data_IF_435155027625
#
_entry.id   IF_435155027625
#
_cell.length_a   1.000
_cell.length_b   1.000
_cell.length_c   1.000
_cell.angle_alpha   90.00
_cell.angle_beta   90.00
_cell.angle_gamma   90.00
#
_symmetry.space_group_name_H-M   'P 1'
#
loop_
_entity.id
_entity.type
_entity.pdbx_description
1 polymer ?
#
# COMPACT_ATOMS: atom_id res chain seq x y z
N UNK A 1 -13.84 -17.27 -26.98
CA UNK A 1 -12.02 -16.72 -27.58
C UNK A 1 -12.05 -15.53 -26.88
N UNK A 2 -12.87 -14.50 -26.63
CA UNK A 2 -12.77 -13.13 -26.18
C UNK A 2 -13.00 -12.98 -24.57
N UNK A 3 -13.52 -13.68 -24.13
CA UNK A 3 -13.54 -13.77 -22.48
C UNK A 3 -12.36 -14.33 -21.70
N UNK A 4 -11.68 -15.18 -22.36
CA UNK A 4 -10.75 -15.45 -21.57
C UNK A 4 -9.41 -14.50 -22.49
N UNK A 5 -9.46 -13.99 -23.22
CA UNK A 5 -8.34 -12.77 -23.64
C UNK A 5 -8.65 -11.26 -22.77
N UNK A 6 -10.21 -11.51 -22.01
CA UNK A 6 -10.47 -10.45 -21.45
C UNK A 6 -9.72 -10.20 -20.23
N UNK A 7 -10.30 -11.47 -19.49
CA UNK A 7 -9.42 -12.05 -18.21
C UNK A 7 -8.14 -12.10 -18.13
N UNK A 8 -7.40 -11.96 -19.27
CA UNK A 8 -5.83 -12.04 -19.13
C UNK A 8 -5.49 -10.75 -18.94
N UNK A 9 -5.81 -9.70 -19.98
CA UNK A 9 -5.71 -8.07 -20.18
C UNK A 9 -6.15 -7.75 -18.58
N UNK A 10 -7.31 -7.63 -17.96
CA UNK A 10 -7.47 -7.36 -16.56
C UNK A 10 -6.96 -7.66 -15.77
N UNK A 11 -6.34 -9.37 -15.35
CA UNK A 11 -5.35 -9.60 -13.99
C UNK A 11 -3.87 -8.85 -15.04
N UNK A 12 -3.33 -8.79 -16.36
CA UNK A 12 -2.60 -8.08 -16.34
C UNK A 12 -2.22 -6.53 -15.87
N UNK A 13 -3.99 -5.77 -16.07
CA UNK A 13 -3.85 -4.38 -16.13
C UNK A 13 -3.49 -4.18 -14.12
N UNK A 14 -4.48 -5.24 -13.88
CA UNK A 14 -4.34 -5.28 -11.67
C UNK A 14 -3.04 -5.22 -11.27
N UNK A 15 -2.48 -6.75 -12.23
CA UNK A 15 -0.79 -6.64 -11.95
C UNK A 15 0.58 -5.45 -11.81
N UNK A 16 -0.16 -4.91 -12.80
CA UNK A 16 0.78 -3.64 -12.88
C UNK A 16 0.20 -2.59 -12.80
N UNK A 17 -1.28 -2.02 -12.20
CA UNK A 17 -1.79 -1.15 -11.81
C UNK A 17 -0.81 -0.03 -10.23
N UNK A 18 -1.28 -1.54 -9.84
CA UNK A 18 -0.26 -1.15 -8.44
C UNK A 18 1.28 -0.20 -9.09
N UNK A 19 1.87 -1.32 -9.19
CA UNK A 19 3.41 -0.76 -9.57
C UNK A 19 3.54 0.64 -10.56
N UNK A 20 2.93 0.67 -11.55
CA UNK A 20 2.92 2.16 -12.17
C UNK A 20 2.50 3.31 -11.35
N UNK A 21 1.33 3.03 -10.52
CA UNK A 21 1.10 4.33 -9.85
C UNK A 21 2.00 4.54 -8.75
N UNK A 22 2.26 3.51 -7.90
CA UNK A 22 3.24 3.75 -7.10
C UNK A 22 4.62 4.04 -7.91
N UNK A 23 5.22 4.09 -8.78
CA UNK A 23 6.54 4.38 -9.96
C UNK A 23 5.77 5.63 -10.04
N UNK A 24 4.91 5.88 -10.72
CA UNK A 24 4.63 7.40 -10.95
C UNK A 24 4.50 8.47 -9.62
N UNK A 25 3.88 8.05 -8.65
CA UNK A 25 4.04 8.74 -7.41
C UNK A 25 5.16 9.21 -7.25
N UNK A 26 6.10 7.97 -7.03
CA UNK A 26 7.60 8.01 -7.03
C UNK A 26 7.97 9.52 -7.81
N UNK A 27 8.29 9.05 -8.81
CA UNK A 27 8.72 10.19 -10.21
C UNK A 27 7.99 11.44 -9.70
N UNK A 28 6.73 11.67 -9.04
CA UNK A 28 5.97 12.68 -8.86
C UNK A 28 6.85 13.70 -7.78
N UNK A 29 6.44 12.98 -6.59
CA UNK A 29 7.54 13.62 -5.56
C UNK A 29 8.99 13.75 -5.35
N UNK A 30 9.58 12.93 -6.44
CA UNK A 30 11.25 13.25 -6.46
C UNK A 30 10.84 14.57 -7.28
N UNK A 31 10.50 14.62 -8.33
CA UNK A 31 10.33 15.92 -9.29
C UNK A 31 9.85 17.07 -8.52
N UNK A 32 8.60 16.81 -7.57
CA UNK A 32 8.56 17.70 -6.82
C UNK A 32 9.47 18.18 -5.53
N UNK A 33 10.07 17.19 -5.48
CA UNK A 33 11.10 17.65 -3.92
C UNK A 33 12.51 18.51 -4.81
N UNK A 34 12.71 17.95 -6.28
CA UNK A 34 13.65 18.49 -6.95
C UNK A 34 13.51 20.21 -7.19
N UNK A 35 12.32 20.27 -7.65
CA UNK A 35 11.74 21.58 -8.30
C UNK A 35 11.43 22.62 -6.71
N UNK A 36 11.05 21.86 -5.84
CA UNK A 36 11.30 23.13 -4.48
C UNK A 36 12.33 23.62 -4.18
N UNK A 37 13.54 22.58 -4.01
CA UNK A 37 15.22 22.77 -3.78
C UNK A 37 15.45 24.25 -4.55
N UNK A 38 15.10 23.92 -5.59
CA UNK A 38 15.51 25.19 -6.74
C UNK A 38 15.02 26.02 -6.70
N UNK A 39 13.48 26.23 -6.41
CA UNK A 39 13.01 27.29 -5.91
C UNK A 39 13.52 28.39 -4.93
N UNK A 40 13.31 27.02 -4.01
CA UNK A 40 13.71 27.59 -2.37
C UNK A 40 15.26 28.43 -2.30
N UNK A 41 16.64 27.81 -2.93
CA UNK A 41 17.72 27.59 -2.67
C UNK A 41 17.96 28.93 -4.16
N UNK A 42 17.79 28.85 -5.27
CA UNK A 42 18.54 29.59 -6.62
C UNK A 42 17.34 30.67 -6.64
N UNK A 43 15.89 30.75 -6.98
CA UNK A 43 15.05 31.76 -6.98
C UNK A 43 14.42 32.61 -5.59
N UNK A 44 15.06 31.92 -4.67
CA UNK A 44 14.72 32.94 -3.36
C UNK A 44 13.11 32.20 -3.20
N UNK A 45 12.29 32.11 -3.57
CA UNK A 45 10.98 31.80 -3.76
C UNK A 45 9.94 30.54 -3.25
N UNK A 46 9.71 30.00 -1.97
CA UNK A 46 9.44 28.60 -1.51
C UNK A 46 8.37 28.45 -2.54
N UNK A 47 7.34 27.46 -2.42
CA UNK A 47 6.75 27.06 -3.14
C UNK A 47 6.02 26.37 -2.02
N UNK A 48 4.88 26.67 -1.46
CA UNK A 48 4.30 25.82 -0.50
C UNK A 48 3.14 25.07 -0.85
N UNK A 49 2.34 25.41 -2.36
CA UNK A 49 1.44 24.00 -2.10
C UNK A 49 2.51 22.82 -2.94
N UNK A 50 3.74 23.07 -3.23
CA UNK A 50 4.85 21.82 -4.03
C UNK A 50 4.95 20.83 -2.45
N UNK A 51 5.00 21.43 -1.41
CA UNK A 51 5.44 20.32 0.24
C UNK A 51 3.84 19.81 0.20
N UNK A 52 2.87 20.49 0.07
CA UNK A 52 1.56 19.31 0.59
C UNK A 52 1.42 18.65 -0.76
N UNK A 53 1.50 18.68 -1.73
CA UNK A 53 1.23 17.81 -3.42
C UNK A 53 2.32 16.37 -2.76
N UNK A 54 3.46 16.87 -2.61
CA UNK A 54 4.74 15.80 -2.01
C UNK A 54 4.04 14.72 -0.93
N UNK A 55 3.52 15.36 0.04
CA UNK A 55 2.98 14.75 0.50
C UNK A 55 1.86 14.15 -0.10
N UNK A 56 0.97 14.05 -0.32
CA UNK A 56 0.13 13.50 -1.27
C UNK A 56 0.34 11.76 -2.09
N UNK A 57 1.51 12.55 -3.07
CA UNK A 57 2.30 11.44 -3.31
C UNK A 57 3.21 10.31 -2.82
N UNK A 58 3.52 11.02 -1.65
CA UNK A 58 4.09 9.96 -0.50
C UNK A 58 2.91 9.11 0.10
N UNK A 59 2.09 9.90 0.24
CA UNK A 59 0.32 8.65 0.56
C UNK A 59 0.41 7.59 -0.02
N UNK A 60 0.20 8.35 -1.35
CA UNK A 60 -0.31 7.27 -2.51
C UNK A 60 0.99 5.97 -2.76
N UNK A 61 2.05 6.72 -2.48
CA UNK A 61 3.53 6.29 -2.84
C UNK A 61 3.89 4.82 -1.71
N UNK A 62 3.23 5.42 -0.66
CA UNK A 62 3.57 4.55 0.65
C UNK A 62 2.52 3.10 0.49
N UNK A 63 0.77 3.96 0.66
CA UNK A 63 -0.21 2.53 0.25
C UNK A 63 -0.08 1.78 -0.91
N UNK A 64 -0.16 2.32 -1.96
CA UNK A 64 -0.17 1.67 -3.33
C UNK A 64 1.68 0.68 -3.40
N UNK A 65 2.90 1.11 -2.76
CA UNK A 65 3.69 0.41 -2.59
C UNK A 65 3.43 -0.62 -1.84
N UNK A 66 3.08 -0.42 -0.66
CA UNK A 66 2.40 -1.42 0.49
C UNK A 66 2.05 -2.31 -0.69
N UNK A 67 0.52 -2.29 -0.96
CA UNK A 67 0.01 -3.03 -1.09
C UNK A 67 0.47 -3.84 -2.13
N UNK A 68 1.62 -3.83 -3.43
CA UNK A 68 2.19 -4.34 -3.96
C UNK A 68 3.33 -5.13 -3.08
N UNK A 69 4.07 -4.58 -2.26
CA UNK A 69 4.60 -5.43 -1.66
C UNK A 69 4.29 -6.79 -0.75
N UNK A 70 2.98 -6.58 -0.21
CA UNK A 70 2.08 -7.83 -0.17
C UNK A 70 1.73 -8.85 -0.77
N UNK A 71 0.93 -8.41 -1.91
CA UNK A 71 1.46 -9.42 -3.22
C UNK A 71 2.12 -9.89 -3.84
N UNK A 72 3.98 -9.44 -3.71
CA UNK A 72 4.71 -9.97 -4.10
C UNK A 72 5.58 -10.76 -2.91
N UNK A 73 4.52 -11.04 -1.88
CA UNK A 73 5.05 -11.83 -0.91
C UNK A 73 6.26 -11.38 -0.06
N UNK A 74 6.47 -10.09 -0.54
CA UNK A 74 8.34 -9.66 -0.04
C UNK A 74 7.82 -8.76 1.06
N UNK A 75 7.04 -8.71 1.91
CA UNK A 75 7.12 -8.88 3.38
C UNK A 75 8.25 -9.44 3.82
N UNK A 76 9.04 -8.27 4.44
CA UNK A 76 10.33 -8.69 5.44
C UNK A 76 10.00 -9.73 6.66
N UNK A 77 9.45 -11.07 6.52
CA UNK A 77 9.38 -11.68 7.38
C UNK A 77 10.83 -12.02 8.27
N UNK A 78 10.55 -12.35 9.22
CA UNK A 78 11.62 -12.37 9.94
C UNK A 78 12.06 -13.75 9.73
N UNK A 79 12.66 -14.00 8.73
CA UNK A 79 13.06 -15.16 8.57
C UNK A 79 14.25 -16.22 9.29
N UNK A 80 14.94 -15.15 10.03
CA UNK A 80 15.75 -15.44 11.37
C UNK A 80 15.08 -16.25 12.33
N UNK A 81 13.95 -16.14 12.42
CA UNK A 81 13.22 -17.02 13.54
C UNK A 81 13.03 -18.51 13.01
N UNK A 82 12.29 -18.70 11.45
CA UNK A 82 12.80 -19.77 10.30
C UNK A 82 14.36 -20.47 10.87
N UNK A 83 15.11 -20.17 11.04
CA UNK A 83 16.82 -20.36 10.81
C UNK A 83 16.86 -21.45 12.51
N UNK A 84 16.28 -20.61 13.72
CA UNK A 84 16.46 -21.06 14.85
C UNK A 84 15.35 -21.85 15.69
N UNK A 85 14.03 -21.90 14.90
CA UNK A 85 12.74 -22.64 15.50
C UNK A 85 12.32 -24.23 14.70
N UNK A 86 12.09 -25.33 14.87
CA UNK A 86 11.29 -26.49 14.61
C UNK A 86 10.27 -25.98 13.78
N UNK A 87 10.46 -26.52 12.52
CA UNK A 87 9.36 -26.56 11.43
C UNK A 87 7.43 -26.29 11.61
N UNK A 88 7.13 -26.91 12.50
CA UNK A 88 5.88 -26.44 13.02
C UNK A 88 5.29 -25.58 13.80
N UNK A 89 6.32 -24.79 14.94
CA UNK A 89 6.67 -23.88 15.86
C UNK A 89 6.65 -22.78 14.34
N UNK A 90 7.92 -22.68 13.72
CA UNK A 90 7.93 -21.95 12.88
C UNK A 90 6.57 -21.18 12.03
N UNK A 91 6.24 -21.80 11.66
CA UNK A 91 4.50 -21.99 10.78
C UNK A 91 3.57 -21.28 12.11
N UNK A 92 3.51 -21.46 13.07
CA UNK A 92 2.45 -21.41 14.46
C UNK A 92 2.66 -19.99 14.13
N UNK A 93 4.28 -19.50 14.56
CA UNK A 93 4.58 -18.03 14.68
C UNK A 93 4.08 -17.45 13.08
N UNK A 94 4.13 -17.98 12.70
CA UNK A 94 3.89 -17.29 10.59
C UNK A 94 2.66 -16.97 11.01
N UNK A 95 1.71 -17.34 11.36
CA UNK A 95 0.24 -17.65 10.87
C UNK A 95 0.12 -16.73 12.10
N UNK A 96 0.24 -16.60 13.55
CA UNK A 96 0.08 -15.99 14.35
C UNK A 96 0.35 -14.18 13.91
N UNK A 97 1.35 -14.10 13.33
CA UNK A 97 1.92 -12.81 12.88
C UNK A 97 1.31 -12.04 11.64
N UNK A 98 0.60 -13.35 10.83
CA UNK A 98 -0.35 -12.62 9.63
C UNK A 98 -1.60 -12.51 9.90
N UNK A 99 -1.83 -13.04 11.29
CA UNK A 99 -3.28 -12.67 11.98
C UNK A 99 -2.76 -11.21 13.06
N UNK A 100 -2.28 -11.06 13.51
CA UNK A 100 -1.88 -9.84 14.21
C UNK A 100 -1.82 -8.42 13.18
N UNK A 101 -1.03 -8.90 12.07
CA UNK A 101 -0.70 -8.02 11.16
C UNK A 101 -2.61 -7.82 10.42
N UNK A 102 -2.79 -8.53 9.74
CA UNK A 102 -4.40 -8.94 9.64
C UNK A 102 -5.44 -8.03 10.28
N UNK A 103 -5.27 -8.03 11.54
CA UNK A 103 -6.14 -7.56 12.03
C UNK A 103 -5.96 -6.21 12.61
N UNK A 104 -4.31 -5.31 12.55
CA UNK A 104 -4.37 -4.35 12.46
C UNK A 104 -4.66 -3.67 11.26
N UNK A 105 -4.55 -4.27 10.24
CA UNK A 105 -4.73 -3.51 8.83
C UNK A 105 -6.43 -3.55 8.97
N UNK A 106 -6.80 -4.39 9.65
CA UNK A 106 -8.70 -3.75 9.75
C UNK A 106 -9.67 -2.74 10.60
N UNK A 107 -8.46 -2.52 11.89
CA UNK A 107 -8.69 -1.33 12.78
C UNK A 107 -8.27 -0.41 12.12
N UNK A 108 -7.09 -0.05 11.33
CA UNK A 108 -6.67 1.30 10.49
C UNK A 108 -7.81 1.60 9.00
N UNK A 109 -7.91 0.43 8.72
CA UNK A 109 -9.09 0.45 7.58
C UNK A 109 -10.74 0.97 8.19
N UNK A 110 -10.71 0.67 9.43
CA UNK A 110 -11.97 1.04 9.77
C UNK A 110 -11.91 2.72 10.38
N UNK A 111 -10.73 2.76 11.07
CA UNK A 111 -10.17 4.45 11.08
C UNK A 111 -10.00 5.13 10.13
N UNK A 112 -9.99 4.51 9.22
CA UNK A 112 -9.57 5.59 7.83
C UNK A 112 -10.89 6.06 7.23
N UNK A 113 -12.02 5.22 7.48
CA UNK A 113 -13.08 5.22 6.88
C UNK A 113 -13.68 5.98 7.96
N UNK A 114 -13.92 6.47 9.37
CA UNK A 114 -14.24 6.91 10.19
C UNK A 114 -13.98 8.16 10.13
N UNK A 115 -12.44 8.92 9.78
CA UNK A 115 -11.60 9.71 9.37
C UNK A 115 -12.08 10.11 7.79
N UNK A 116 -12.52 9.58 6.93
CA UNK A 116 -12.98 10.28 5.74
C UNK A 116 -14.68 10.94 6.20
N UNK A 117 -14.99 10.15 6.96
CA UNK A 117 -16.31 10.53 7.18
C UNK A 117 -16.68 11.41 7.89
N UNK A 118 -15.58 12.06 9.12
CA UNK A 118 -15.23 13.28 9.79
C UNK A 118 -15.11 14.17 8.72
N UNK A 119 -14.35 14.20 7.75
CA UNK A 119 -13.83 15.06 7.06
C UNK A 119 -15.27 15.34 5.96
N UNK A 120 -16.47 13.99 5.58
CA UNK A 120 -17.41 14.49 4.71
C UNK A 120 -18.65 15.04 5.25
N UNK A 121 -18.36 15.20 7.03
CA UNK A 121 -19.48 15.95 7.98
C UNK A 121 -19.02 17.19 7.65
N UNK A 122 -17.74 17.53 8.04
CA UNK A 122 -16.95 19.00 8.26
C UNK A 122 -15.68 19.12 6.98
N UNK A 123 -15.88 19.73 5.99
CA UNK A 123 -15.10 20.24 5.12
C UNK A 123 -13.85 20.83 5.91
N UNK A 124 -12.87 20.78 5.53
CA UNK A 124 -11.73 21.14 5.88
C UNK A 124 -10.94 21.23 4.78
N UNK A 125 -10.38 22.38 4.34
CA UNK A 125 -9.44 23.02 3.47
C UNK A 125 -8.13 22.40 3.74
N UNK A 126 -7.26 22.38 2.86
CA UNK A 126 -5.81 22.42 3.30
C UNK A 126 -5.10 23.33 2.80
N UNK A 127 -3.99 24.01 3.81
CA UNK A 127 -3.42 25.19 4.14
C UNK A 127 -3.04 25.77 2.58
N UNK A 128 -2.94 25.03 1.82
CA UNK A 128 -1.18 25.34 0.61
C UNK A 128 -2.31 25.19 -0.85
N UNK A 129 -3.24 24.32 -0.57
CA UNK A 129 -3.93 24.25 -2.06
C UNK A 129 -5.07 24.46 -1.75
N UNK A 130 -5.76 24.58 -0.88
CA UNK A 130 -7.08 25.28 -0.56
C UNK A 130 -8.18 23.83 -1.26
N UNK A 131 -7.62 22.42 -1.18
CA UNK A 131 -8.34 21.27 -1.29
C UNK A 131 -8.89 20.73 -0.59
N UNK A 132 -10.62 20.70 -0.41
CA UNK A 132 -10.85 19.32 0.68
C UNK A 132 -10.10 18.30 1.04
N UNK A 133 -9.57 17.83 2.45
CA UNK A 133 -9.14 17.12 2.99
C UNK A 133 -9.44 16.13 2.80
N UNK A 134 -10.74 15.82 2.64
CA UNK A 134 -11.30 14.65 2.40
C UNK A 134 -10.67 13.66 0.78
N UNK A 135 -10.47 14.17 0.16
CA UNK A 135 -9.76 13.68 -1.28
C UNK A 135 -8.58 12.82 -1.04
N UNK A 136 -7.67 13.55 -0.65
CA UNK A 136 -6.11 12.80 -0.08
C UNK A 136 -5.96 11.57 0.59
N UNK A 137 -7.35 11.86 2.25
CA UNK A 137 -7.73 11.01 2.89
C UNK A 137 -8.39 9.27 2.35
N UNK A 138 -9.05 9.84 1.40
CA UNK A 138 -9.30 8.73 0.48
C UNK A 138 -8.30 7.24 0.00
N UNK A 139 -7.17 8.23 -0.11
CA UNK A 139 -6.09 6.86 -0.15
C UNK A 139 -5.88 6.37 0.81
N UNK A 140 -5.93 6.62 2.23
CA UNK A 140 -5.92 5.59 3.37
C UNK A 140 -6.70 4.27 3.66
N UNK A 141 -8.63 4.55 3.59
CA UNK A 141 -8.57 3.75 3.95
C UNK A 141 -8.75 2.61 2.71
N UNK A 142 -8.08 3.10 0.65
CA UNK A 142 -8.05 2.27 0.28
C UNK A 142 -7.15 1.38 -0.02
N UNK A 143 -5.62 1.92 0.38
CA UNK A 143 -4.72 1.50 0.49
C UNK A 143 -4.51 0.50 1.59
N UNK A 144 -5.81 0.65 2.93
CA UNK A 144 -5.60 -0.58 3.69
C UNK A 144 -6.74 -1.43 3.29
N UNK A 145 -7.50 -1.21 2.79
CA UNK A 145 -8.29 -1.93 2.08
C UNK A 145 -7.48 -3.23 0.97
N UNK A 146 -6.86 -2.42 0.17
CA UNK A 146 -6.46 -3.08 -0.98
C UNK A 146 -5.17 -3.93 -0.06
N UNK A 147 -4.61 -3.54 1.13
CA UNK A 147 -3.39 -4.74 1.85
C UNK A 147 -4.39 -6.22 2.33
N UNK A 148 -5.53 -5.22 3.12
CA UNK A 148 -6.71 -6.84 3.98
C UNK A 148 -6.90 -7.60 2.42
N UNK A 149 -7.58 -7.43 1.40
CA UNK A 149 -8.13 -7.89 0.30
C UNK A 149 -6.98 -8.98 -0.26
N UNK A 150 -5.69 -8.20 -0.40
CA UNK A 150 -4.64 -8.96 -1.09
C UNK A 150 -4.06 -9.95 -0.25
N UNK A 151 -3.74 -10.17 1.50
CA UNK A 151 -3.74 -10.71 2.05
C UNK A 151 -4.89 -12.25 2.06
N UNK A 152 -6.46 -11.87 1.94
CA UNK A 152 -7.37 -12.82 2.01
C UNK A 152 -6.90 -13.54 0.60
N UNK A 153 -7.05 -12.91 -0.46
CA UNK A 153 -6.77 -13.97 -1.74
C UNK A 153 -5.18 -14.72 -1.64
N UNK A 154 -4.63 -14.27 -0.64
CA UNK A 154 -3.29 -15.16 -0.81
C UNK A 154 -3.64 -16.20 0.13
N UNK A 155 -4.36 -15.99 1.40
CA UNK A 155 -4.67 -17.53 1.83
C UNK A 155 -6.13 -18.37 1.09
N UNK A 156 -6.65 -17.33 0.43
CA UNK A 156 -7.58 -18.38 -0.32
C UNK A 156 -6.70 -19.22 -1.57
N UNK A 157 -6.07 -18.70 -2.51
CA UNK A 157 -5.22 -19.32 -2.95
C UNK A 157 -4.67 -20.67 -2.59
N UNK A 158 -4.05 -20.48 -1.17
CA UNK A 158 -3.26 -21.07 -0.15
C UNK A 158 -4.40 -22.51 -0.15
N UNK A 159 -5.09 -22.43 0.66
CA UNK A 159 -6.64 -23.15 0.68
C UNK A 159 -7.30 -24.06 -0.50
N UNK A 160 -7.35 -23.52 -1.64
CA UNK A 160 -7.32 -24.08 -2.54
C UNK A 160 -6.51 -25.01 -3.44
N UNK A 161 -4.90 -25.13 -2.67
CA UNK A 161 -4.08 -25.94 -2.67
C UNK A 161 -2.98 -25.42 -3.68
N UNK A 162 -3.17 -24.29 -3.66
CA UNK A 162 -2.05 -22.94 -4.16
C UNK A 162 -0.83 -23.45 -3.21
N UNK A 163 0.13 -22.05 -4.04
CA UNK A 163 1.60 -21.93 -2.96
C UNK A 163 1.21 -21.45 -1.66
N UNK A 164 1.62 -22.05 -0.34
CA UNK A 164 1.44 -21.21 0.71
C UNK A 164 1.93 -19.67 0.50
N UNK A 165 0.92 -19.13 1.55
CA UNK A 165 1.71 -17.19 1.83
C UNK A 165 3.47 -17.52 2.25
N UNK A 166 3.84 -18.50 3.17
CA UNK A 166 5.30 -18.69 3.62
C UNK A 166 6.05 -19.69 3.43
N UNK A 167 5.87 -20.18 1.39
CA UNK A 167 6.47 -21.18 0.77
C UNK A 167 7.99 -20.87 0.72
N UNK A 168 8.26 -19.23 0.87
CA UNK A 168 9.55 -18.76 0.80
C UNK A 168 10.54 -19.41 1.97
N UNK A 169 10.30 -20.61 3.10
CA UNK A 169 10.65 -21.59 3.59
C UNK A 169 12.26 -22.47 2.69
N UNK A 170 13.29 -21.81 3.19
CA UNK A 170 14.05 -22.73 2.29
C UNK A 170 14.42 -24.55 3.01
N UNK A 171 13.55 -25.40 2.28
CA UNK A 171 13.63 -26.72 2.49
C UNK A 171 11.82 -27.02 1.95
N UNK A 172 11.46 -26.02 1.46
CA UNK A 172 9.92 -26.90 1.21
C UNK A 172 10.09 -27.53 -0.39
#
# INVERSE_FOLDING_TARGET
MVARQRRRALRWLERHAEEAIAGAALCALSSLMFIQVVMRYVFRSPLSWSDELAVYCMIALVYFGAAYAVRERAHIRVLAAFWVLPKGAALGVAIAADALWFAFNSLMLWKGVELVHSYALQPSLSPALEINLLWPSLLIPIGYGLMCLRMVQAYAIWWRGGIAPFSALPGG
#
